data_IF_057795428020
#
_entry.id   IF_057795428020
#
_cell.length_a   1.000
_cell.length_b   1.000
_cell.length_c   1.000
_cell.angle_alpha   90.00
_cell.angle_beta   90.00
_cell.angle_gamma   90.00
#
_symmetry.space_group_name_H-M   'P 1'
#
loop_
_entity.id
_entity.type
_entity.pdbx_description
1 polymer ?
#
# COMPACT_ATOMS: atom_id res chain seq x y z
N UNK A 1 -12.38 14.26 -11.66
CA UNK A 1 -11.12 14.65 -11.87
C UNK A 1 -10.52 13.29 -11.28
N UNK A 2 -9.73 12.51 -12.27
CA UNK A 2 -9.10 11.04 -11.72
C UNK A 2 -7.76 10.89 -11.48
N UNK A 3 -7.57 10.95 -10.02
CA UNK A 3 -6.01 11.05 -9.72
C UNK A 3 -5.09 10.60 -10.19
N UNK A 4 -4.06 11.15 -10.35
CA UNK A 4 -2.77 11.07 -11.09
C UNK A 4 -1.69 10.09 -9.60
N UNK A 5 -1.64 8.84 -9.76
CA UNK A 5 -0.46 8.35 -8.85
C UNK A 5 0.49 7.20 -9.80
N UNK A 6 1.57 7.31 -9.15
CA UNK A 6 2.69 6.29 -9.06
C UNK A 6 3.03 5.06 -8.13
N UNK A 7 2.81 3.82 -8.26
CA UNK A 7 3.00 3.18 -7.02
C UNK A 7 4.95 3.25 -7.18
N UNK A 8 5.06 2.65 -5.70
CA UNK A 8 6.40 3.03 -5.33
C UNK A 8 6.55 1.10 -4.76
N UNK A 9 6.01 0.63 -4.19
CA UNK A 9 5.58 0.00 -3.93
C UNK A 9 4.67 -1.17 -4.29
N UNK A 10 4.71 -2.20 -5.03
CA UNK A 10 3.87 -3.28 -4.61
C UNK A 10 3.67 -4.93 -4.45
N UNK A 11 3.20 -5.25 -3.66
CA UNK A 11 3.60 -6.61 -2.76
C UNK A 11 2.06 -7.20 -2.95
N UNK A 12 1.86 -8.43 -2.96
CA UNK A 12 0.99 -9.34 -3.58
C UNK A 12 0.78 -10.49 -3.52
N UNK A 13 -0.39 -11.03 -3.21
CA UNK A 13 -0.64 -12.55 -3.02
C UNK A 13 -2.60 -12.92 -3.93
N UNK A 14 -2.86 -13.40 -3.67
CA UNK A 14 -3.94 -14.07 -4.34
C UNK A 14 -5.20 -13.35 -3.71
N UNK A 15 -5.11 -13.45 -2.02
CA UNK A 15 -6.17 -12.69 -1.82
C UNK A 15 -5.85 -10.86 -0.73
N UNK A 16 -4.55 -10.72 -0.95
CA UNK A 16 -4.23 -9.24 -0.82
C UNK A 16 -3.34 -8.42 -1.38
N UNK A 17 -3.13 -7.65 -1.65
CA UNK A 17 -2.52 -6.17 -2.52
C UNK A 17 -2.00 -5.31 -1.25
N UNK A 18 -0.65 -4.95 -0.70
CA UNK A 18 -0.50 -4.04 -0.12
C UNK A 18 0.71 -3.40 -0.98
N UNK A 19 0.69 -2.06 -1.36
CA UNK A 19 0.92 -0.55 -2.13
C UNK A 19 1.52 0.54 -1.55
N UNK A 20 2.56 0.80 -1.75
CA UNK A 20 2.70 2.44 -1.49
C UNK A 20 2.56 2.82 -2.96
N UNK A 21 1.73 4.14 -2.45
CA UNK A 21 1.44 5.05 -3.79
C UNK A 21 1.75 6.23 -3.53
N UNK A 22 2.33 7.30 -3.99
CA UNK A 22 2.45 8.52 -4.24
C UNK A 22 1.20 9.13 -5.46
N UNK A 23 0.47 10.37 -4.49
CA UNK A 23 -0.26 11.29 -5.52
C UNK A 23 0.96 12.14 -6.13
N UNK A 24 0.57 12.47 -7.66
CA UNK A 24 1.51 13.41 -8.15
C UNK A 24 1.01 14.80 -8.58
N UNK A 25 -0.72 14.98 -8.31
CA UNK A 25 -1.43 15.69 -8.39
C UNK A 25 -1.96 16.75 -7.38
N UNK A 26 -1.02 16.51 -6.28
CA UNK A 26 -0.58 17.42 -5.24
C UNK A 26 0.29 18.47 -5.39
N UNK A 27 -0.54 19.45 -4.58
CA UNK A 27 0.55 21.02 -4.58
C UNK A 27 2.02 20.40 -3.79
N UNK A 28 3.07 20.96 -4.41
CA UNK A 28 4.21 20.75 -3.34
C UNK A 28 4.23 20.94 -2.17
N UNK A 29 3.90 21.83 -1.72
CA UNK A 29 3.25 22.11 -0.16
C UNK A 29 2.76 21.30 0.24
N UNK A 30 1.97 20.16 -0.56
CA UNK A 30 1.32 19.13 0.61
C UNK A 30 1.89 18.04 1.71
N UNK A 31 1.15 18.25 2.53
CA UNK A 31 2.16 17.18 3.53
C UNK A 31 2.17 15.68 3.22
N UNK A 32 3.35 15.12 2.76
CA UNK A 32 4.37 14.04 2.60
C UNK A 32 3.08 12.68 3.22
N UNK A 33 1.89 12.61 4.12
CA UNK A 33 0.91 11.66 4.47
C UNK A 33 -0.48 11.91 3.39
N UNK A 34 -0.81 13.19 2.74
CA UNK A 34 -1.07 13.10 1.70
C UNK A 34 -0.39 12.55 0.39
N UNK A 35 0.57 13.04 -0.23
CA UNK A 35 1.25 12.86 -1.05
C UNK A 35 1.03 11.19 -1.01
N UNK A 36 2.14 10.41 -0.04
CA UNK A 36 2.32 9.32 0.26
C UNK A 36 1.59 8.50 0.95
N UNK A 37 0.63 7.38 0.31
CA UNK A 37 -0.04 6.31 1.46
C UNK A 37 -0.07 5.13 0.92
N UNK A 38 0.07 4.32 2.19
CA UNK A 38 -0.04 2.82 2.34
C UNK A 38 -1.21 2.31 2.31
N UNK A 39 -1.42 1.53 1.22
CA UNK A 39 -2.58 1.05 1.37
C UNK A 39 -3.00 -0.57 1.30
N UNK A 40 -3.91 -1.33 1.61
CA UNK A 40 -4.35 -2.71 1.98
C UNK A 40 -4.86 -2.84 1.10
N UNK A 41 -5.38 -4.15 -0.05
CA UNK A 41 -6.55 -4.50 -1.16
C UNK A 41 -6.78 -5.50 -0.91
N UNK A 42 -8.19 -5.98 -0.39
CA UNK A 42 -8.68 -7.32 -0.68
C UNK A 42 -9.09 -7.42 -1.25
N UNK A 43 -8.31 -8.95 -2.42
CA UNK A 43 -9.00 -9.20 -3.55
C UNK A 43 -10.27 -9.70 -3.44
N UNK A 44 -10.76 -10.29 -2.62
CA UNK A 44 -12.20 -11.38 -2.63
C UNK A 44 -13.39 -10.23 -2.28
N UNK A 45 -13.20 -9.13 -1.35
CA UNK A 45 -13.95 -8.04 -0.96
C UNK A 45 -13.95 -6.75 -2.01
N UNK A 46 -12.59 -6.40 -2.69
CA UNK A 46 -12.09 -5.48 -3.82
C UNK A 46 -12.17 -4.15 -2.70
N UNK A 47 -12.26 -4.58 -1.20
CA UNK A 47 -11.80 -2.79 -0.08
C UNK A 47 -10.31 -2.70 -0.26
N UNK A 48 -10.25 -1.42 -0.18
CA UNK A 48 -9.31 -0.89 -0.08
C UNK A 48 -9.19 -0.27 1.24
N UNK A 49 -8.38 0.12 2.16
CA UNK A 49 -8.14 0.26 3.57
C UNK A 49 -6.60 1.04 3.56
N UNK A 50 -6.73 2.21 4.03
CA UNK A 50 -4.79 3.34 4.19
C UNK A 50 -4.70 2.43 5.59
N UNK A 51 -3.46 1.94 5.53
CA UNK A 51 -2.74 1.37 6.59
C UNK A 51 -1.90 2.87 6.94
N UNK A 52 -2.04 2.62 8.52
CA UNK A 52 -1.46 4.38 8.82
C UNK A 52 0.12 4.15 9.42
N UNK A 53 0.72 4.81 8.69
CA UNK A 53 2.24 4.57 8.49
C UNK A 53 3.07 4.98 10.17
N UNK A 54 3.34 4.48 11.13
CA UNK A 54 4.05 4.64 12.10
C UNK A 54 5.53 5.40 12.03
N UNK A 55 6.37 4.15 11.73
CA UNK A 55 7.88 4.25 11.41
C UNK A 55 8.30 2.60 10.34
N UNK A 56 9.47 3.53 10.09
CA UNK A 56 10.19 2.33 9.41
C UNK A 56 11.35 1.85 9.07
N UNK A 57 11.85 0.72 9.51
CA UNK A 57 13.76 0.49 9.37
C UNK A 57 13.64 -0.41 8.23
N UNK A 58 15.24 -0.08 8.10
CA UNK A 58 15.27 -0.77 6.85
C UNK A 58 16.87 -1.09 6.93
N UNK A 59 17.28 -1.90 6.51
CA UNK A 59 18.97 -2.44 6.41
C UNK A 59 19.00 -3.16 4.93
N UNK A 60 20.50 -3.07 4.11
CA UNK A 60 20.77 -2.66 3.49
C UNK A 60 19.57 -3.99 2.05
N UNK A 61 19.37 -5.52 2.87
CA UNK A 61 18.69 -5.77 1.99
C UNK A 61 17.23 -6.31 2.75
N UNK A 62 16.34 -5.86 3.68
CA UNK A 62 15.37 -5.93 4.47
C UNK A 62 14.73 -4.58 4.35
N UNK A 63 13.61 -4.34 4.14
CA UNK A 63 12.70 -3.05 4.33
C UNK A 63 11.31 -3.81 5.41
N UNK A 64 11.21 -2.65 6.45
CA UNK A 64 10.57 -3.36 7.57
C UNK A 64 9.33 -1.82 7.84
N UNK A 65 8.40 -1.84 7.60
CA UNK A 65 7.27 -1.62 7.69
C UNK A 65 6.56 -1.27 8.81
N UNK A 66 5.91 -0.52 9.98
CA UNK A 66 4.99 -0.13 11.39
C UNK A 66 3.88 0.33 10.64
N UNK A 67 2.99 -0.41 11.12
CA UNK A 67 1.40 0.55 10.92
C UNK A 67 0.79 0.41 12.47
N UNK A 68 -0.56 0.86 12.45
CA UNK A 68 -1.24 0.96 13.35
C UNK A 68 -2.26 -1.01 13.18
N UNK A 69 -2.37 -0.69 12.18
CA UNK A 69 -2.78 -2.15 11.96
C UNK A 69 -1.69 -3.54 11.79
N UNK A 70 -0.59 -3.63 11.26
CA UNK A 70 0.55 -4.61 11.72
C UNK A 70 2.05 -3.80 10.88
N UNK A 71 2.17 -5.08 10.43
CA UNK A 71 3.84 -4.66 10.52
C UNK A 71 4.06 -5.78 8.80
N UNK A 72 4.74 -4.71 7.80
CA UNK A 72 5.56 -5.30 7.01
C UNK A 72 6.64 -5.48 6.75
N UNK A 73 7.32 -6.62 6.41
CA UNK A 73 9.08 -6.92 6.42
C UNK A 73 8.57 -7.48 4.50
N UNK A 74 9.43 -6.88 4.17
CA UNK A 74 9.87 -7.29 2.40
C UNK A 74 11.41 -6.65 2.07
N UNK A 75 11.62 -7.47 0.68
CA UNK A 75 12.88 -7.73 0.27
C UNK A 75 12.09 -7.40 -1.11
N UNK A 76 13.52 -7.17 -2.17
CA UNK A 76 13.25 -7.19 -3.82
C UNK A 76 12.71 -8.65 -4.33
N UNK A 77 12.12 -9.69 -3.76
CA UNK A 77 11.53 -10.45 -4.12
C UNK A 77 9.97 -11.16 -3.57
N UNK A 78 10.00 -10.67 -2.26
CA UNK A 78 8.94 -10.91 -1.38
C UNK A 78 8.82 -10.26 -0.35
N UNK A 79 7.52 -10.41 0.60
CA UNK A 79 6.90 -9.90 1.66
C UNK A 79 6.31 -10.48 2.76
N UNK A 80 5.92 -10.28 4.01
CA UNK A 80 4.82 -11.17 4.95
C UNK A 80 4.76 -9.46 5.81
N UNK A 81 3.40 -9.80 5.64
CA UNK A 81 2.33 -8.73 6.15
C UNK A 81 1.83 -9.53 7.43
N UNK A 82 1.88 -9.22 8.81
CA UNK A 82 1.81 -9.58 10.20
C UNK A 82 0.83 -8.31 10.82
N UNK A 83 -0.69 -8.80 10.46
CA UNK A 83 -1.22 -8.31 11.05
C UNK A 83 -1.30 -8.14 12.63
N UNK A 84 -1.90 -6.81 13.14
CA UNK A 84 -1.41 -6.50 14.41
C UNK A 84 -2.57 -7.19 15.64
N UNK A 85 -3.86 -7.56 14.80
CA UNK A 85 -5.35 -7.74 16.29
C UNK A 85 -5.60 -9.48 16.05
N UNK A 86 -4.96 -10.23 15.35
CA UNK A 86 -5.27 -11.61 14.91
C UNK A 86 -3.67 -12.35 14.58
N UNK A 87 -2.69 -11.62 14.63
CA UNK A 87 -1.27 -11.92 14.15
C UNK A 87 -1.72 -13.00 13.11
N UNK A 88 -2.28 -12.93 12.03
CA UNK A 88 -2.61 -13.22 11.18
C UNK A 88 -1.37 -13.01 9.87
N UNK A 89 -0.72 -14.12 9.17
CA UNK A 89 0.47 -13.49 8.58
C UNK A 89 0.37 -13.83 6.78
N UNK A 90 0.52 -12.88 6.22
CA UNK A 90 -0.02 -12.62 4.61
C UNK A 90 1.28 -13.05 3.76
N UNK A 91 1.65 -14.11 3.62
CA UNK A 91 3.15 -13.65 2.65
C UNK A 91 2.74 -13.27 1.23
N UNK A 92 3.26 -12.57 0.63
CA UNK A 92 3.51 -11.63 -0.33
C UNK A 92 4.32 -11.92 -1.32
N UNK A 93 4.51 -11.30 -2.88
CA UNK A 93 5.23 -11.73 -3.92
C UNK A 93 5.71 -10.31 -4.09
N UNK A 94 6.85 -9.52 -4.02
CA UNK A 94 7.02 -8.25 -4.56
C UNK A 94 7.28 -8.44 -6.36
N UNK A 95 5.79 -7.75 -6.53
CA UNK A 95 5.74 -7.60 -8.52
C UNK A 95 6.31 -5.98 -8.74
N UNK A 96 7.03 -5.48 -8.21
CA UNK A 96 7.64 -4.32 -8.52
C UNK A 96 6.70 -2.59 -8.26
N UNK A 97 7.03 -2.78 -9.17
CA UNK A 97 6.21 -0.79 -8.92
C UNK A 97 4.71 -0.39 -10.12
N UNK A 98 4.32 -1.92 -10.59
CA UNK A 98 3.07 -1.54 -11.70
C UNK A 98 2.13 -2.03 -10.94
N UNK A 99 0.67 -1.28 -11.32
CA UNK A 99 -0.55 -1.81 -10.93
C UNK A 99 -1.06 -1.99 -12.42
N UNK A 100 -1.18 -3.51 -12.45
CA UNK A 100 -1.58 -4.34 -13.28
C UNK A 100 -3.02 -4.52 -13.11
N UNK A 101 -3.84 -4.51 -12.43
CA UNK A 101 -5.04 -5.28 -12.06
C UNK A 101 -5.46 -3.76 -12.28
N UNK A 102 -6.95 -3.50 -13.32
CA UNK A 102 -7.98 -2.98 -13.30
C UNK A 102 -8.83 -2.63 -12.41
N UNK A 103 -9.21 -3.74 -11.51
CA UNK A 103 -9.90 -3.80 -10.53
C UNK A 103 -9.44 -3.24 -9.88
N UNK A 104 -7.71 -2.96 -8.96
CA UNK A 104 -7.19 -2.38 -7.81
C UNK A 104 -7.18 -1.60 -8.46
N UNK A 105 -6.86 -0.82 -9.44
CA UNK A 105 -6.48 0.39 -10.22
C UNK A 105 -7.70 1.42 -9.91
N UNK A 106 -8.81 0.75 -9.94
CA UNK A 106 -10.23 1.54 -9.93
C UNK A 106 -10.75 1.42 -8.66
N UNK A 107 -10.54 0.45 -8.02
CA UNK A 107 -10.63 0.66 -6.65
C UNK A 107 -9.59 1.69 -5.48
N UNK A 108 -8.46 1.84 -5.97
CA UNK A 108 -7.86 2.73 -5.46
C UNK A 108 -8.27 4.42 -5.41
N UNK A 109 -8.34 4.65 -6.77
CA UNK A 109 -9.33 5.91 -7.59
C UNK A 109 -10.62 6.31 -6.80
N UNK A 110 -11.36 5.10 -6.69
CA UNK A 110 -12.44 5.34 -5.71
C UNK A 110 -12.06 6.26 -4.36
N UNK A 111 -11.12 4.96 -3.55
CA UNK A 111 -11.24 5.45 -2.17
C UNK A 111 -10.20 6.73 -2.01
N UNK A 112 -8.92 7.07 -3.43
CA UNK A 112 -8.88 8.64 -3.08
C UNK A 112 -9.95 9.30 -3.45
N UNK A 113 -10.92 9.38 -4.19
CA UNK A 113 -11.65 10.31 -3.88
C UNK A 113 -12.97 10.65 -2.98
N UNK A 114 -12.89 9.47 -2.75
CA UNK A 114 -14.13 9.25 -1.18
C UNK A 114 -13.22 9.95 -0.24
N UNK A 115 -11.82 9.59 0.01
CA UNK A 115 -10.95 10.39 1.11
C UNK A 115 -10.95 12.13 1.13
N UNK A 116 -11.30 12.93 -0.17
CA UNK A 116 -11.25 14.16 -0.04
C UNK A 116 -12.71 14.64 0.18
N UNK A 117 -13.57 14.14 0.80
CA UNK A 117 -15.19 14.64 1.10
C UNK A 117 -14.67 14.84 2.56
#
# INVERSE_FOLDING_TARGET
>A
MKPSIKCLYHLESDALSILEIKQTDLPIDAPKSDIYKWLSYDKHTNKVVQLIFNSSDSSEDIQERYFEQGYLKFNRQSGTFIEKFNSAQHKLINVGVEINSSSLLAAIEDFLTFSKN
#
